data_IF_746156043271
#
_entry.id   IF_746156043271
#
_cell.length_a   1.000
_cell.length_b   1.000
_cell.length_c   1.000
_cell.angle_alpha   90.00
_cell.angle_beta   90.00
_cell.angle_gamma   90.00
#
_symmetry.space_group_name_H-M   'P 1'
#
loop_
_entity.id
_entity.type
_entity.pdbx_description
1 polymer ?
#
# COMPACT_ATOMS: atom_id res chain seq x y z
N UNK A 1 3.64 -16.41 -5.84
CA UNK A 1 3.34 -15.13 -5.38
C UNK A 1 2.94 -15.74 -3.98
N UNK A 2 3.81 -15.12 -3.42
CA UNK A 2 4.08 -15.97 -2.09
C UNK A 2 4.93 -15.52 -0.59
N UNK A 3 4.85 -13.70 -0.59
CA UNK A 3 5.67 -12.78 0.23
C UNK A 3 5.02 -12.10 0.98
N UNK A 4 3.81 -12.51 0.73
CA UNK A 4 2.72 -11.15 1.72
C UNK A 4 2.07 -11.41 3.08
N UNK A 5 2.17 -13.18 3.12
CA UNK A 5 1.33 -13.97 3.93
C UNK A 5 1.84 -13.88 4.67
N UNK A 6 3.39 -13.37 5.46
CA UNK A 6 4.00 -13.16 6.43
C UNK A 6 3.89 -11.67 7.12
N UNK A 7 3.56 -10.62 6.01
CA UNK A 7 3.58 -9.31 6.42
C UNK A 7 2.35 -8.98 7.42
N UNK A 8 2.72 -8.68 8.96
CA UNK A 8 1.62 -9.02 9.85
C UNK A 8 0.85 -7.34 9.45
N UNK A 9 -0.74 -7.29 9.84
CA UNK A 9 -1.56 -5.91 9.39
C UNK A 9 -0.59 -4.70 9.74
N UNK A 10 -0.04 -4.89 10.55
CA UNK A 10 0.90 -3.61 10.77
C UNK A 10 2.23 -3.16 10.41
N UNK A 11 2.74 -3.73 10.09
CA UNK A 11 3.68 -4.04 9.23
C UNK A 11 3.61 -3.53 7.88
N UNK A 12 2.08 -4.09 7.34
CA UNK A 12 1.25 -3.41 6.32
C UNK A 12 0.93 -1.95 6.31
N UNK A 13 0.43 -1.91 7.45
CA UNK A 13 0.46 -0.36 7.86
C UNK A 13 1.58 0.52 7.63
N UNK A 14 2.54 0.17 8.06
CA UNK A 14 4.15 0.87 7.89
C UNK A 14 4.26 1.01 6.64
N UNK A 15 4.19 0.41 5.68
CA UNK A 15 4.65 -0.12 4.25
C UNK A 15 3.88 1.28 3.99
N UNK A 16 2.76 1.14 4.02
CA UNK A 16 1.69 2.01 3.17
C UNK A 16 1.98 3.61 3.71
N UNK A 17 2.30 4.50 5.18
CA UNK A 17 2.65 5.12 5.40
C UNK A 17 4.38 5.45 4.95
N UNK A 18 5.19 4.55 4.74
CA UNK A 18 6.05 4.83 4.03
C UNK A 18 6.51 5.24 2.71
N UNK A 19 5.50 4.97 2.05
CA UNK A 19 4.67 4.56 0.72
C UNK A 19 4.81 6.30 0.58
N UNK A 20 3.74 6.16 1.33
CA UNK A 20 3.00 8.12 0.87
C UNK A 20 3.77 8.88 1.50
N UNK A 21 4.79 8.61 2.48
CA UNK A 21 5.62 9.77 2.62
C UNK A 21 7.08 9.72 1.20
N UNK A 22 7.36 8.82 0.54
CA UNK A 22 8.16 8.46 -0.48
C UNK A 22 7.53 9.29 -1.52
N UNK A 23 5.88 9.28 -1.97
CA UNK A 23 5.35 9.85 -2.75
C UNK A 23 4.99 11.51 -2.79
N UNK A 24 5.19 11.44 -1.17
CA UNK A 24 5.14 13.07 -0.99
C UNK A 24 6.39 13.81 -1.13
N UNK A 25 7.30 12.93 -0.95
CA UNK A 25 8.58 13.55 -1.38
C UNK A 25 9.18 13.78 -2.58
N UNK A 26 8.93 12.57 -3.36
CA UNK A 26 8.99 12.56 -4.59
C UNK A 26 8.35 13.83 -5.22
N UNK A 27 6.94 13.95 -4.98
CA UNK A 27 6.11 15.30 -5.33
C UNK A 27 6.72 16.42 -5.04
N UNK A 28 6.77 16.39 -3.78
CA UNK A 28 7.25 18.01 -3.30
C UNK A 28 8.93 18.33 -3.97
N UNK A 29 9.70 17.26 -4.45
CA UNK A 29 10.95 17.25 -5.21
C UNK A 29 10.78 17.57 -6.76
N UNK A 30 10.13 16.77 -7.19
CA UNK A 30 9.91 17.29 -8.98
C UNK A 30 8.58 18.03 -9.15
N UNK A 31 7.55 18.22 -8.33
CA UNK A 31 6.54 19.33 -8.60
C UNK A 31 5.49 18.76 -9.41
N UNK A 32 6.17 17.74 -9.69
CA UNK A 32 4.73 17.06 -11.00
C UNK A 32 4.37 15.56 -10.59
N UNK A 33 3.32 15.22 -10.78
CA UNK A 33 2.77 13.86 -10.55
C UNK A 33 2.83 13.00 -12.11
N UNK A 34 3.25 13.55 -13.02
CA UNK A 34 2.87 12.72 -13.81
C UNK A 34 4.37 12.17 -14.32
N UNK A 35 5.67 12.51 -13.09
CA UNK A 35 6.65 11.72 -13.46
C UNK A 35 6.43 9.93 -13.16
N UNK A 36 7.39 8.95 -13.82
CA UNK A 36 7.14 7.98 -14.06
C UNK A 36 6.83 6.70 -12.42
N UNK A 37 8.21 7.78 -11.88
CA UNK A 37 7.99 7.82 -10.66
C UNK A 37 7.21 7.96 -9.97
N UNK A 38 6.81 8.73 -9.63
CA UNK A 38 5.08 8.84 -9.00
C UNK A 38 3.96 8.28 -9.31
N UNK A 39 4.05 8.07 -10.51
CA UNK A 39 3.10 6.69 -11.37
C UNK A 39 3.57 5.10 -10.82
N UNK A 40 4.54 4.77 -10.60
CA UNK A 40 4.63 3.37 -10.05
C UNK A 40 5.07 3.89 -8.43
N UNK A 41 5.47 4.62 -7.71
CA UNK A 41 4.84 4.40 -6.25
C UNK A 41 3.41 4.08 -6.12
N UNK A 42 2.63 5.38 -6.36
CA UNK A 42 1.04 5.14 -6.58
C UNK A 42 0.58 3.91 -7.07
N UNK A 43 0.99 3.27 -7.99
CA UNK A 43 0.57 1.86 -8.47
C UNK A 43 0.78 1.18 -7.07
N UNK A 44 1.98 0.97 -6.77
CA UNK A 44 2.20 -0.07 -5.70
C UNK A 44 1.37 0.43 -4.38
N UNK A 45 1.32 1.59 -3.91
CA UNK A 45 0.32 1.61 -2.90
C UNK A 45 -1.06 1.48 -3.34
N UNK A 46 -1.62 1.56 -4.18
CA UNK A 46 -3.10 0.91 -4.53
C UNK A 46 -2.81 -0.75 -4.04
N UNK A 47 -1.75 -1.12 -4.97
CA UNK A 47 -1.94 -2.82 -4.50
C UNK A 47 -1.72 -3.34 -3.33
N UNK A 48 -0.97 -2.27 -2.92
CA UNK A 48 -1.02 -2.66 -1.17
C UNK A 48 -2.08 -2.42 -0.48
N UNK A 49 -2.92 -1.05 -0.60
CA UNK A 49 -4.11 -0.82 -0.09
C UNK A 49 -5.41 -1.98 -0.22
N UNK A 50 -5.14 -2.49 -1.93
CA UNK A 50 -6.49 -3.24 -1.99
C UNK A 50 -6.29 -4.82 -1.23
N UNK A 51 -4.72 -4.67 -0.88
CA UNK A 51 -4.27 -6.22 -0.32
C UNK A 51 -4.75 -5.90 1.23
N UNK A 52 -4.58 -5.44 2.06
CA UNK A 52 -4.41 -4.72 3.00
C UNK A 52 -6.44 -4.81 3.26
N UNK A 53 -6.97 -4.31 2.64
CA UNK A 53 -8.35 -4.29 2.33
C UNK A 53 -9.33 -5.62 2.34
N UNK A 54 -8.19 -6.24 1.41
CA UNK A 54 -8.54 -7.59 0.79
C UNK A 54 -8.58 -8.54 2.38
N UNK A 55 -7.46 -8.65 2.96
CA UNK A 55 -7.23 -9.24 4.11
C UNK A 55 -8.04 -8.83 4.93
N UNK A 56 -8.43 -7.22 5.38
CA UNK A 56 -9.81 -6.86 5.97
C UNK A 56 -10.67 -7.05 6.15
N UNK A 57 -11.51 -7.67 4.95
CA UNK A 57 -12.58 -8.32 4.29
C UNK A 57 -12.89 -9.66 4.29
N UNK A 58 -12.01 -10.22 4.53
CA UNK A 58 -11.31 -11.73 4.51
C UNK A 58 -11.49 -12.49 6.14
N UNK A 59 -10.65 -11.45 6.90
CA UNK A 59 -11.36 -11.43 8.14
C UNK A 59 -12.45 -11.11 8.63
N UNK A 60 -12.90 -10.51 8.06
CA UNK A 60 -14.18 -9.86 8.20
C UNK A 60 -15.44 -11.04 8.35
N UNK A 61 -15.03 -11.47 7.05
CA UNK A 61 -16.29 -12.51 6.74
C UNK A 61 -15.71 -13.56 7.54
N UNK A 62 -14.75 -14.03 8.45
CA UNK A 62 -14.83 -15.26 8.78
C UNK A 62 -15.15 -15.20 10.32
N UNK A 63 -16.05 -13.80 10.90
CA UNK A 63 -17.13 -13.99 11.92
C UNK A 63 -18.38 -13.77 11.97
N UNK A 64 -18.98 -15.10 10.84
CA UNK A 64 -20.04 -15.18 10.56
C UNK A 64 -20.03 -16.71 10.91
N UNK A 65 -20.13 -17.70 12.14
CA UNK A 65 -20.52 -18.79 12.28
C UNK A 65 -21.38 -18.66 13.61
#
# INVERSE_FOLDING_TARGET
MGEWQEVSNEDLTQIIKNLQYQLKEVFKQQGKLTDSDVLKISQELDEYILECQRRNLTNQKGGKL
#
